data_IF_430282650938
#
_entry.id   IF_430282650938
#
_cell.length_a   1.000
_cell.length_b   1.000
_cell.length_c   1.000
_cell.angle_alpha   90.00
_cell.angle_beta   90.00
_cell.angle_gamma   90.00
#
_symmetry.space_group_name_H-M   'P 1'
#
loop_
_entity.id
_entity.type
_entity.pdbx_description
1 polymer ?
#
# COMPACT_ATOMS: atom_id res chain seq x y z
N UNK A 1 -4.64 -14.37 11.28
CA UNK A 1 -3.50 -13.20 11.29
C UNK A 1 -2.45 -13.34 10.47
N UNK A 2 -2.46 -12.36 9.81
CA UNK A 2 -1.11 -12.27 8.76
C UNK A 2 0.04 -12.37 9.33
N UNK A 3 1.21 -12.67 9.38
CA UNK A 3 2.55 -12.42 9.90
C UNK A 3 2.80 -11.14 9.45
N UNK A 4 2.97 -10.84 7.98
CA UNK A 4 3.23 -9.55 7.47
C UNK A 4 3.02 -8.23 8.52
N UNK A 5 1.67 -8.13 8.93
CA UNK A 5 1.71 -6.06 9.62
C UNK A 5 2.19 -6.94 11.25
N UNK A 6 2.26 -7.96 11.76
CA UNK A 6 3.46 -8.60 12.72
C UNK A 6 4.62 -8.52 12.78
N UNK A 7 5.12 -8.06 11.30
CA UNK A 7 6.68 -8.32 11.13
C UNK A 7 7.07 -6.63 11.07
N UNK A 8 5.66 -5.82 10.69
CA UNK A 8 5.90 -4.34 10.48
C UNK A 8 5.08 -3.88 11.47
N UNK A 9 5.24 -3.36 12.84
CA UNK A 9 4.42 -3.21 13.55
C UNK A 9 4.37 -2.17 13.69
N UNK A 10 3.37 -0.96 13.76
CA UNK A 10 3.13 0.61 13.71
C UNK A 10 3.13 1.01 15.29
N UNK A 11 4.60 1.86 15.97
CA UNK A 11 3.98 2.14 17.69
C UNK A 11 2.81 3.13 17.64
N UNK A 12 2.03 2.86 18.89
CA UNK A 12 0.86 3.28 19.49
C UNK A 12 1.09 5.09 19.36
N UNK A 13 2.03 5.58 19.71
CA UNK A 13 1.93 6.99 20.13
C UNK A 13 2.68 7.56 18.74
N UNK A 14 3.80 6.94 17.58
CA UNK A 14 4.18 7.30 16.40
C UNK A 14 3.29 8.04 15.25
N UNK A 15 3.99 8.59 14.58
CA UNK A 15 3.58 8.92 13.18
C UNK A 15 3.30 8.10 11.95
N UNK A 16 4.01 6.58 12.38
CA UNK A 16 4.38 5.65 11.64
C UNK A 16 3.24 5.17 10.48
N UNK A 17 3.69 4.74 9.17
CA UNK A 17 2.49 4.36 8.41
C UNK A 17 3.06 3.31 8.03
N UNK A 18 2.75 2.34 7.52
CA UNK A 18 3.41 1.68 6.24
C UNK A 18 3.36 2.34 5.04
N UNK A 19 3.89 1.58 3.80
CA UNK A 19 4.06 1.96 2.49
C UNK A 19 4.39 0.87 1.55
N UNK A 20 3.22 0.81 0.56
CA UNK A 20 3.80 -0.33 -0.33
C UNK A 20 4.98 0.12 -1.60
N UNK A 21 6.39 -0.22 -1.10
CA UNK A 21 6.75 -0.14 -3.05
C UNK A 21 6.43 -1.03 -3.91
N UNK A 22 6.13 -0.31 -5.10
CA UNK A 22 5.74 -1.49 -6.04
C UNK A 22 6.51 -1.83 -7.39
N UNK A 23 6.86 -2.96 -7.38
CA UNK A 23 7.83 -3.47 -8.44
C UNK A 23 7.63 -3.28 -9.84
N UNK A 24 8.53 -2.91 -10.65
CA UNK A 24 8.34 -2.70 -12.01
C UNK A 24 7.83 -4.18 -12.36
N UNK A 25 7.04 -4.32 -13.76
CA UNK A 25 6.54 -5.26 -14.03
C UNK A 25 7.98 -6.04 -14.84
N UNK A 26 8.42 -6.65 -14.65
CA UNK A 26 9.54 -7.95 -14.97
C UNK A 26 9.55 -8.93 -15.68
N UNK A 27 10.50 -9.64 -16.34
CA UNK A 27 10.46 -10.33 -16.89
C UNK A 27 10.82 -11.64 -16.00
N UNK A 28 11.20 -11.55 -14.57
CA UNK A 28 11.37 -12.28 -13.56
C UNK A 28 10.13 -12.50 -12.41
N UNK A 29 9.97 -11.11 -12.56
CA UNK A 29 8.72 -11.32 -11.58
C UNK A 29 7.47 -10.47 -12.48
N UNK A 30 7.25 -11.11 -13.41
CA UNK A 30 5.72 -10.39 -14.05
C UNK A 30 4.70 -10.47 -13.10
N UNK A 31 4.55 -8.98 -13.31
CA UNK A 31 2.42 -8.72 -12.67
C UNK A 31 1.72 -9.45 -13.60
N UNK A 32 0.95 -10.60 -13.09
CA UNK A 32 0.07 -11.32 -14.14
C UNK A 32 -1.46 -10.33 -14.09
N UNK A 33 -2.54 -10.75 -14.78
CA UNK A 33 -3.59 -10.37 -14.69
C UNK A 33 -4.49 -10.20 -13.17
N UNK A 34 -3.83 -10.79 -12.24
CA UNK A 34 -4.24 -10.81 -11.23
C UNK A 34 -3.79 -10.02 -9.86
N UNK A 35 -1.88 -10.28 -10.10
CA UNK A 35 -1.10 -9.80 -8.90
C UNK A 35 -0.21 -9.15 -9.25
N UNK A 36 -0.10 -8.43 -8.37
CA UNK A 36 0.85 -6.95 -8.66
C UNK A 36 2.09 -7.31 -7.33
N UNK A 37 3.38 -7.15 -7.55
CA UNK A 37 4.63 -7.37 -7.08
C UNK A 37 4.98 -5.72 -6.15
N UNK A 38 5.54 -6.18 -4.37
CA UNK A 38 6.17 -5.51 -4.14
C UNK A 38 6.27 -5.11 -2.58
N UNK A 39 6.81 -4.65 -1.59
CA UNK A 39 7.22 -4.92 -0.33
C UNK A 39 6.48 -4.02 0.58
N UNK A 40 6.02 -3.91 1.58
CA UNK A 40 5.48 -3.17 2.94
C UNK A 40 6.92 -3.09 3.50
N UNK A 41 6.76 -1.76 3.84
CA UNK A 41 8.11 -0.86 4.55
C UNK A 41 7.29 0.01 5.28
N UNK A 42 7.87 0.19 6.98
CA UNK A 42 7.05 1.20 7.63
C UNK A 42 7.98 2.34 7.49
N UNK A 43 7.64 4.01 7.72
CA UNK A 43 8.31 4.77 7.58
C UNK A 43 7.33 5.92 8.27
N UNK A 44 8.05 6.85 8.77
CA UNK A 44 7.45 7.87 10.07
C UNK A 44 7.41 9.02 9.24
N UNK A 45 6.42 9.83 9.15
CA UNK A 45 5.73 11.11 8.41
C UNK A 45 6.92 12.26 9.36
N UNK A 46 7.18 11.60 10.58
CA UNK A 46 8.32 13.00 10.99
C UNK A 46 9.18 13.19 10.94
N UNK A 47 9.48 11.96 10.25
CA UNK A 47 11.24 12.21 9.92
C UNK A 47 12.00 13.46 9.47
N UNK A 48 13.47 13.76 9.23
CA UNK A 48 13.93 14.78 8.21
C UNK A 48 15.12 14.42 7.93
N UNK A 49 15.47 13.93 6.82
CA UNK A 49 14.19 14.36 5.51
C UNK A 49 13.02 13.83 5.67
N UNK A 50 11.52 14.54 5.51
CA UNK A 50 10.81 13.90 5.39
C UNK A 50 10.69 13.02 4.19
N UNK A 51 9.70 12.00 4.28
CA UNK A 51 9.91 10.91 3.67
C UNK A 51 9.19 10.97 2.35
N UNK A 52 9.71 10.34 0.65
CA UNK A 52 8.79 10.59 -0.17
C UNK A 52 7.92 9.17 -0.39
N UNK A 53 7.17 9.75 -0.71
CA UNK A 53 5.79 8.96 -0.93
C UNK A 53 4.72 9.27 -1.66
N UNK A 54 4.11 8.31 -2.73
CA UNK A 54 2.12 9.21 -3.13
C UNK A 54 1.49 8.57 -2.11
N UNK A 55 0.23 8.82 -2.72
CA UNK A 55 -1.09 8.41 -2.25
C UNK A 55 -1.80 7.55 -3.43
N UNK A 56 -2.51 6.91 -2.42
CA UNK A 56 -4.31 6.69 -3.52
C UNK A 56 -5.38 6.93 -3.04
N UNK A 57 -6.09 7.71 -3.21
CA UNK A 57 -7.25 8.04 -3.13
C UNK A 57 -8.33 6.70 -4.04
N UNK A 58 -8.73 6.13 -3.76
CA UNK A 58 -10.08 5.67 -4.73
C UNK A 58 -11.31 5.10 -4.02
N UNK A 59 -12.20 4.53 -5.22
CA UNK A 59 -13.28 3.91 -5.00
C UNK A 59 -13.18 2.83 -4.14
N UNK A 60 -13.24 2.25 -2.64
CA UNK A 60 -13.39 1.17 -2.47
C UNK A 60 -14.44 0.09 -2.99
N UNK A 61 -13.94 -0.58 -4.14
CA UNK A 61 -14.71 -1.65 -4.87
C UNK A 61 -15.06 -3.33 -3.62
N UNK A 62 -15.84 -3.55 -4.13
CA UNK A 62 -16.46 -5.30 -3.29
C UNK A 62 -15.19 -6.15 -3.93
N UNK A 63 -14.81 -7.03 -2.69
CA UNK A 63 -13.99 -8.19 -3.06
C UNK A 63 -15.20 -9.04 -3.86
N UNK A 64 -13.92 -9.41 -5.13
CA UNK A 64 -14.57 -10.10 -6.34
C UNK A 64 -14.40 -11.92 -5.03
N UNK A 65 -15.10 -12.81 -5.90
CA UNK A 65 -14.82 -14.23 -5.81
C UNK A 65 -13.50 -14.72 -6.19
N UNK A 66 -13.36 -14.32 -6.95
CA UNK A 66 -11.77 -14.17 -7.55
C UNK A 66 -10.71 -13.08 -7.45
N UNK A 67 -10.32 -13.55 -6.35
CA UNK A 67 -9.15 -12.50 -5.62
C UNK A 67 -8.07 -11.91 -6.36
N UNK A 68 -7.69 -10.90 -6.57
CA UNK A 68 -6.19 -9.82 -7.14
C UNK A 68 -5.95 -9.72 -5.64
N UNK A 69 -4.38 -9.77 -6.10
CA UNK A 69 -3.46 -9.83 -4.60
C UNK A 69 -2.25 -8.53 -5.01
N UNK A 70 -1.68 -7.88 -4.12
CA UNK A 70 -0.72 -7.79 -4.12
C UNK A 70 0.29 -8.29 -3.23
N UNK A 71 0.94 -9.19 -4.03
CA UNK A 71 2.14 -10.12 -2.91
C UNK A 71 3.40 -9.51 -2.72
N UNK A 72 3.36 -9.53 -1.25
CA UNK A 72 4.56 -8.93 -0.96
C UNK A 72 5.71 -10.18 0.29
N UNK A 73 6.74 -10.18 -0.69
CA UNK A 73 7.17 -11.39 -0.31
C UNK A 73 6.45 -13.27 0.11
N UNK A 74 6.73 -13.92 0.79
CA UNK A 74 5.92 -14.88 0.94
C UNK A 74 4.33 -14.70 1.21
N UNK A 75 4.03 -13.53 1.57
CA UNK A 75 2.41 -13.33 1.96
C UNK A 75 1.83 -12.33 0.71
N UNK A 76 0.67 -12.61 0.83
CA UNK A 76 -0.54 -12.71 -0.54
C UNK A 76 -1.40 -11.88 0.43
N UNK A 77 -1.23 -10.18 -0.42
CA UNK A 77 -3.20 -9.40 0.46
C UNK A 77 -4.22 -9.10 -0.33
N UNK A 78 -4.87 -9.57 0.03
CA UNK A 78 -6.06 -9.79 -1.19
C UNK A 78 -6.60 -8.52 -1.34
N UNK A 79 -7.03 -7.91 -2.25
CA UNK A 79 -7.25 -6.73 -2.75
C UNK A 79 -8.30 -6.57 -3.74
N UNK A 80 -9.39 -5.84 -3.74
CA UNK A 80 -10.29 -5.33 -4.46
C UNK A 80 -9.89 -5.11 -6.21
N UNK A 81 -10.63 -5.22 -6.61
CA UNK A 81 -10.30 -5.25 -8.43
C UNK A 81 -10.38 -3.88 -9.13
N UNK A 82 -10.69 -2.70 -8.28
CA UNK A 82 -10.81 -1.29 -8.18
C UNK A 82 -9.08 -0.93 -7.87
N UNK A 83 -9.11 -1.16 -7.35
CA UNK A 83 -7.17 -1.38 -6.32
C UNK A 83 -6.14 -1.74 -6.90
N UNK A 84 -6.61 -3.46 -7.44
CA UNK A 84 -5.89 -3.69 -8.66
C UNK A 84 -5.36 -2.88 -10.23
N UNK A 85 -7.14 -2.37 -10.39
CA UNK A 85 -6.99 -1.69 -11.54
C UNK A 85 -5.90 -0.17 -11.88
N UNK A 86 -5.82 0.31 -10.32
CA UNK A 86 -5.47 1.60 -10.24
C UNK A 86 -3.58 1.19 -9.98
N UNK A 87 -3.43 0.54 -9.06
CA UNK A 87 -2.38 -0.30 -9.28
C UNK A 87 -1.13 -0.62 -10.41
N UNK A 88 -2.22 -1.40 -11.13
CA UNK A 88 -1.69 -1.74 -12.60
C UNK A 88 -1.98 -0.26 -13.67
N UNK A 89 -2.43 0.50 -13.52
CA UNK A 89 -2.41 1.75 -14.12
C UNK A 89 -1.73 2.74 -13.32
N UNK A 90 -0.69 2.42 -12.09
CA UNK A 90 0.07 3.47 -12.05
C UNK A 90 1.35 2.61 -12.42
N UNK A 91 1.46 1.58 -12.08
CA UNK A 91 2.93 0.85 -12.66
C UNK A 91 2.83 0.76 -14.06
N UNK A 92 1.70 1.03 -14.97
CA UNK A 92 1.98 1.31 -16.31
C UNK A 92 2.51 2.53 -16.57
N UNK A 93 2.23 3.61 -16.06
CA UNK A 93 2.32 5.50 -15.45
C UNK A 93 3.96 5.58 -15.50
N UNK A 94 4.51 4.19 -14.29
CA UNK A 94 5.76 4.52 -13.83
C UNK A 94 6.63 3.30 -14.62
N UNK A 95 6.53 2.69 -15.69
CA UNK A 95 6.98 1.92 -16.35
C UNK A 95 7.74 1.00 -16.15
N UNK A 96 8.83 1.35 -15.90
CA UNK A 96 10.34 0.34 -15.53
C UNK A 96 10.53 0.65 -14.16
N UNK A 97 10.39 2.09 -13.48
CA UNK A 97 10.94 2.43 -12.28
C UNK A 97 10.06 1.80 -11.30
N UNK A 98 10.30 1.66 -9.97
CA UNK A 98 9.66 1.38 -8.48
C UNK A 98 9.07 2.73 -8.31
N UNK A 99 7.98 2.59 -7.38
CA UNK A 99 7.53 3.37 -6.64
C UNK A 99 6.69 3.36 -5.62
N UNK A 100 6.82 4.38 -4.56
CA UNK A 100 6.10 3.83 -3.26
C UNK A 100 5.21 4.88 -3.38
N UNK A 101 3.82 3.66 -2.68
CA UNK A 101 2.78 4.26 -2.37
C UNK A 101 2.42 3.83 -0.98
N UNK A 102 1.23 4.54 -0.60
CA UNK A 102 0.28 4.62 0.11
C UNK A 102 -0.73 4.20 -0.45
N UNK A 103 -1.05 2.96 0.43
CA UNK A 103 -2.80 2.42 -0.05
C UNK A 103 -3.77 1.84 1.32
N UNK A 104 -4.87 2.64 1.38
CA UNK A 104 -5.96 2.34 2.76
C UNK A 104 -5.67 0.94 3.11
N UNK A 105 -6.51 0.53 1.94
CA UNK A 105 -6.27 -1.24 1.78
C UNK A 105 -5.41 -2.26 2.23
N UNK A 106 -4.25 -2.01 2.15
CA UNK A 106 -3.20 -2.75 2.14
C UNK A 106 -2.02 -2.35 2.86
N UNK A 107 -2.25 -0.50 3.44
CA UNK A 107 -0.79 -0.03 4.45
C UNK A 107 -1.52 -0.06 6.06
N UNK A 108 -2.64 -0.46 6.18
CA UNK A 108 -3.32 -0.40 7.09
C UNK A 108 -3.93 -1.75 7.27
N UNK A 109 -3.39 -2.41 8.54
CA UNK A 109 -4.29 -3.80 9.01
C UNK A 109 -5.85 -3.66 9.56
N UNK A 110 -5.93 -4.64 8.53
CA UNK A 110 -8.08 -4.07 8.57
C UNK A 110 -8.19 -5.01 9.52
N UNK A 111 -7.26 -5.76 9.80
CA UNK A 111 -8.47 -6.60 10.95
C UNK A 111 -7.91 -6.21 12.29
N UNK A 112 -7.32 -5.30 12.42
CA UNK A 112 -7.08 -4.74 13.60
C UNK A 112 -8.03 -3.84 14.11
N UNK A 113 -8.97 -3.23 14.62
CA UNK A 113 -9.59 -2.69 15.09
C UNK A 113 -8.93 -1.13 15.52
N UNK A 114 -7.92 -1.25 16.26
CA UNK A 114 -7.28 -0.20 17.14
C UNK A 114 -6.14 -0.19 16.12
N UNK A 115 -5.54 -0.32 15.39
CA UNK A 115 -4.44 -0.13 14.10
C UNK A 115 -5.44 0.86 13.16
N UNK A 116 -6.42 -0.07 12.70
CA UNK A 116 -7.33 1.16 11.61
C UNK A 116 -7.77 2.25 12.07
N UNK A 117 -8.35 2.46 13.66
CA UNK A 117 -8.76 3.45 13.95
C UNK A 117 -7.94 4.68 14.22
N UNK A 118 -6.47 4.18 14.23
CA UNK A 118 -6.01 5.11 14.77
C UNK A 118 -5.53 5.68 13.14
N UNK A 119 -5.26 4.65 12.04
CA UNK A 119 -4.71 5.12 10.88
C UNK A 119 -5.24 5.55 10.13
N UNK A 120 -6.89 5.62 10.34
CA UNK A 120 -8.14 6.48 9.73
C UNK A 120 -7.52 8.21 10.35
N UNK A 121 -7.60 8.17 11.40
CA UNK A 121 -7.49 9.64 12.61
C UNK A 121 -6.03 10.01 11.94
N UNK A 122 -5.18 8.94 10.94
CA UNK A 122 -3.99 10.04 10.04
C UNK A 122 -4.05 10.32 8.66
N UNK A 123 -5.30 10.18 8.57
CA UNK A 123 -5.52 10.61 6.51
C UNK A 123 -5.07 11.67 5.92
N UNK A 124 -5.27 12.77 7.45
CA UNK A 124 -4.98 13.66 6.82
C UNK A 124 -3.87 14.20 6.48
N UNK A 125 -2.82 13.83 8.00
CA UNK A 125 -1.50 14.03 7.88
C UNK A 125 -0.78 13.02 6.46
N UNK A 126 -1.22 12.09 6.37
CA UNK A 126 -0.90 11.24 5.51
C UNK A 126 -0.77 12.02 3.54
N UNK A 127 -2.26 12.12 3.45
CA UNK A 127 -2.55 13.08 2.27
C UNK A 127 -1.89 14.23 2.23
N UNK A 128 -1.74 14.81 3.15
CA UNK A 128 -1.05 16.62 3.16
C UNK A 128 0.47 16.25 2.76
N UNK A 129 1.17 15.40 2.87
CA UNK A 129 2.87 14.69 3.44
C UNK A 129 3.17 13.92 2.45
N UNK A 130 2.08 13.51 1.66
CA UNK A 130 2.30 12.70 -0.06
C UNK A 130 2.81 13.62 -0.98
N UNK A 131 4.27 13.35 -1.40
CA UNK A 131 4.34 13.89 -2.75
C UNK A 131 3.37 14.58 -4.30
N UNK A 132 2.69 12.95 -4.73
CA UNK A 132 1.66 13.47 -5.04
C UNK A 132 0.29 12.62 -4.26
N UNK A 133 -0.98 12.77 -4.72
CA UNK A 133 -1.64 11.66 -4.50
C UNK A 133 -2.77 11.98 -5.54
N UNK A 134 -2.91 10.03 -5.99
CA UNK A 134 -3.62 9.55 -7.46
C UNK A 134 -4.69 9.58 -7.18
N UNK A 135 -6.27 9.95 -7.87
CA UNK A 135 -7.06 9.78 -8.22
C UNK A 135 -8.07 8.82 -8.93
#
# INVERSE_FOLDING_TARGET
>A
MSSLYEALPLPASSKCIRVLEVYPNSLETPHTDREVHGELSVINLEDDPAPKFTALSYVWGVYAPEPHHVRCGASRIRITPNNFAALTTLSKKFGNDKFVIWVDAICINQEDEEEKRRQIGMMGDVYSKAAVTYI
#
